data_IF_001847426604
#
_entry.id   IF_001847426604
#
_cell.length_a   1.000
_cell.length_b   1.000
_cell.length_c   1.000
_cell.angle_alpha   90.00
_cell.angle_beta   90.00
_cell.angle_gamma   90.00
#
_symmetry.space_group_name_H-M   'P 1'
#
loop_
_entity.id
_entity.type
_entity.pdbx_description
1 polymer ?
#
# COMPACT_ATOMS: atom_id res chain seq x y z
N UNK A 1 7.56 8.81 15.43
CA UNK A 1 8.42 7.99 16.82
C UNK A 1 8.29 6.61 16.27
N UNK A 2 9.32 5.79 15.99
CA UNK A 2 9.71 4.86 15.90
C UNK A 2 9.67 4.27 17.33
N UNK A 3 8.98 3.19 17.32
CA UNK A 3 8.30 2.20 18.33
C UNK A 3 9.63 1.23 18.46
N UNK A 4 9.99 0.41 19.81
CA UNK A 4 10.86 -0.06 20.38
C UNK A 4 10.87 -1.45 20.75
N UNK A 5 9.55 -1.88 21.01
CA UNK A 5 8.81 -2.80 21.08
C UNK A 5 7.36 -3.16 20.32
N UNK A 6 7.09 -4.46 20.87
CA UNK A 6 5.83 -4.88 20.03
C UNK A 6 4.59 -4.55 21.22
N UNK A 7 5.05 -3.79 22.25
CA UNK A 7 3.75 -3.44 23.35
C UNK A 7 3.49 -2.13 23.41
N UNK A 8 4.81 -1.31 22.54
CA UNK A 8 4.68 0.20 22.39
C UNK A 8 3.50 0.01 21.07
N UNK A 9 3.81 -0.74 20.31
CA UNK A 9 2.92 -0.79 18.87
C UNK A 9 1.20 -1.36 19.54
N UNK A 10 1.07 -2.03 20.47
CA UNK A 10 -0.15 -2.33 21.00
C UNK A 10 -0.80 -1.40 21.68
N UNK A 11 -0.44 -0.72 22.19
CA UNK A 11 -0.29 0.38 23.15
C UNK A 11 -0.72 1.35 22.44
N UNK A 12 -0.47 1.77 21.21
CA UNK A 12 -0.74 2.71 20.45
C UNK A 12 -1.51 2.61 19.26
N UNK A 13 -2.38 1.21 19.32
CA UNK A 13 -3.59 0.81 19.10
C UNK A 13 -4.90 0.33 19.87
N UNK A 14 -4.14 0.48 21.01
CA UNK A 14 -5.48 -0.17 22.14
C UNK A 14 -6.84 0.87 21.88
N UNK A 15 -7.53 0.18 21.38
CA UNK A 15 -9.20 1.39 21.56
C UNK A 15 -9.06 1.54 20.10
N UNK A 16 -8.05 1.53 19.16
CA UNK A 16 -7.93 1.51 17.66
C UNK A 16 -8.33 0.48 16.69
N UNK A 17 -7.54 -0.52 17.04
CA UNK A 17 -7.70 -2.35 16.49
C UNK A 17 -7.22 -3.12 17.16
N UNK A 18 -7.94 -4.41 17.40
CA UNK A 18 -7.61 -4.93 18.04
C UNK A 18 -7.32 -6.55 17.52
N UNK A 19 -6.21 -6.85 17.54
CA UNK A 19 -5.41 -8.20 17.41
C UNK A 19 -6.34 -9.48 17.59
N UNK A 20 -7.27 -9.97 16.63
CA UNK A 20 -7.39 -11.58 17.21
C UNK A 20 -7.45 -12.85 16.23
N UNK A 21 -6.77 -13.87 16.44
CA UNK A 21 -6.32 -14.69 15.95
C UNK A 21 -5.80 -14.52 14.63
N UNK A 22 -4.80 -13.42 14.01
CA UNK A 22 -4.35 -13.09 12.63
C UNK A 22 -5.37 -12.58 12.21
N UNK A 23 -5.89 -11.82 12.70
CA UNK A 23 -7.47 -11.01 11.75
C UNK A 23 -7.24 -9.52 12.52
N UNK A 24 -7.73 -8.59 12.37
CA UNK A 24 -7.83 -7.28 12.68
C UNK A 24 -8.95 -6.95 12.78
N UNK A 25 -9.46 -6.21 14.20
CA UNK A 25 -10.98 -5.75 14.10
C UNK A 25 -10.76 -4.09 14.37
N UNK A 26 -11.45 -3.13 13.44
CA UNK A 26 -11.47 -2.02 14.04
C UNK A 26 -12.05 -1.45 14.87
N UNK A 27 -12.07 -0.50 15.58
CA UNK A 27 -12.83 -0.23 17.15
C UNK A 27 -12.76 1.43 16.70
N UNK A 28 -12.38 2.22 15.93
CA UNK A 28 -12.20 3.22 15.69
C UNK A 28 -11.50 3.82 14.24
N UNK A 29 -12.26 3.79 13.21
CA UNK A 29 -11.33 4.03 12.21
C UNK A 29 -10.69 5.29 12.25
N UNK A 30 -11.78 6.39 12.29
CA UNK A 30 -11.67 7.63 12.15
C UNK A 30 -10.45 7.96 13.42
N UNK A 31 -9.88 7.72 14.41
CA UNK A 31 -8.97 7.88 15.07
C UNK A 31 -7.91 7.19 15.15
N UNK A 32 -7.71 5.96 14.25
CA UNK A 32 -7.10 5.01 13.37
C UNK A 32 -6.02 5.99 12.54
N UNK A 33 -6.89 6.80 11.83
CA UNK A 33 -6.47 7.33 10.60
C UNK A 33 -5.88 9.12 11.25
N UNK A 34 -6.57 9.17 11.91
CA UNK A 34 -5.85 10.44 12.89
C UNK A 34 -4.70 10.80 13.62
N UNK A 35 -4.99 9.50 14.20
CA UNK A 35 -4.02 9.38 15.47
C UNK A 35 -2.74 8.69 15.38
N UNK A 36 -2.72 7.33 14.37
CA UNK A 36 -1.91 6.52 14.66
C UNK A 36 -1.31 6.14 13.22
N UNK A 37 -2.11 6.03 11.99
CA UNK A 37 -1.52 5.63 10.82
C UNK A 37 -0.20 5.98 10.21
N UNK A 38 -0.34 7.42 10.43
CA UNK A 38 1.11 7.89 9.57
C UNK A 38 2.17 7.41 10.67
N UNK A 39 2.20 7.34 11.87
CA UNK A 39 3.51 6.60 13.38
C UNK A 39 3.47 4.90 12.69
N UNK A 40 2.01 4.37 11.77
CA UNK A 40 2.84 2.90 11.36
C UNK A 40 3.18 2.63 10.12
N UNK A 41 2.98 3.99 9.49
CA UNK A 41 3.56 3.81 7.77
C UNK A 41 5.29 4.41 8.08
N UNK A 42 5.69 4.83 8.83
CA UNK A 42 6.85 5.53 9.68
C UNK A 42 7.33 3.97 10.07
N UNK A 43 6.91 3.32 10.98
CA UNK A 43 7.69 2.48 11.51
C UNK A 43 7.68 1.21 10.74
N UNK A 44 6.80 1.15 9.69
CA UNK A 44 6.79 0.14 8.72
C UNK A 44 8.19 -0.18 7.64
N UNK A 45 8.66 1.26 7.31
CA UNK A 45 9.98 1.27 6.45
C UNK A 45 11.37 1.63 7.29
N UNK A 46 10.89 2.99 8.25
CA UNK A 46 12.43 3.06 8.75
C UNK A 46 12.50 2.91 10.06
N UNK A 47 11.60 2.01 10.96
CA UNK A 47 12.21 1.24 12.14
C UNK A 47 13.27 0.35 11.81
N UNK A 48 14.39 0.49 12.96
CA UNK A 48 15.56 -0.56 13.04
C UNK A 48 15.17 -2.18 12.98
N UNK A 49 14.51 -2.16 13.67
CA UNK A 49 14.17 -3.46 13.99
C UNK A 49 12.59 -4.24 12.91
N UNK A 50 13.28 -5.29 12.18
CA UNK A 50 13.19 -5.82 11.01
C UNK A 50 11.48 -6.45 11.83
N UNK A 51 11.37 -6.98 13.28
CA UNK A 51 9.90 -7.66 14.02
C UNK A 51 9.04 -6.27 13.68
N UNK A 52 9.07 -5.15 13.84
CA UNK A 52 8.52 -4.08 14.42
C UNK A 52 8.03 -3.21 12.55
N UNK A 53 8.59 -3.69 11.93
CA UNK A 53 8.42 -3.46 10.07
C UNK A 53 7.55 -4.21 9.75
N UNK A 54 7.92 -5.07 10.41
CA UNK A 54 7.00 -6.42 9.92
C UNK A 54 5.41 -7.01 10.84
N UNK A 55 5.29 -6.19 11.60
CA UNK A 55 4.36 -6.06 12.59
C UNK A 55 3.49 -4.89 11.67
N UNK A 56 4.11 -3.46 11.67
CA UNK A 56 3.79 -2.50 11.36
C UNK A 56 2.70 -2.75 9.36
N UNK A 57 3.70 -3.70 9.22
CA UNK A 57 2.60 -3.91 7.72
C UNK A 57 1.98 -4.85 7.67
N UNK A 58 1.64 -5.64 8.39
CA UNK A 58 0.85 -6.65 8.68
C UNK A 58 -0.43 -5.83 9.33
N UNK A 59 -0.42 -4.92 9.75
CA UNK A 59 -1.76 -3.74 10.57
C UNK A 59 -1.99 -3.19 9.66
N UNK A 60 -1.46 -2.01 9.18
CA UNK A 60 -1.72 -1.33 7.87
C UNK A 60 -2.02 -2.84 6.29
N UNK A 61 -2.01 -3.82 6.22
CA UNK A 61 -2.07 -4.72 5.05
C UNK A 61 -3.59 -5.41 5.89
N UNK A 62 -4.05 -5.43 7.09
CA UNK A 62 -5.34 -5.75 7.76
C UNK A 62 -6.29 -4.63 7.86
N UNK A 63 -5.63 -3.77 8.52
CA UNK A 63 -6.74 -2.75 8.11
C UNK A 63 -6.74 -2.37 7.12
N UNK A 64 -6.43 -2.41 5.79
CA UNK A 64 -6.63 -2.08 4.56
C UNK A 64 -7.86 -2.92 4.51
N UNK A 65 -7.55 -4.02 4.30
CA UNK A 65 -8.71 -5.20 3.95
C UNK A 65 -10.44 -4.97 4.88
N UNK A 66 -10.24 -4.41 5.96
CA UNK A 66 -11.01 -4.36 6.42
C UNK A 66 -11.81 -3.21 6.16
N UNK A 67 -11.43 -2.29 5.72
CA UNK A 67 -12.00 -0.99 5.26
C UNK A 67 -12.21 -0.85 3.75
N UNK A 68 -12.24 -2.17 3.40
CA UNK A 68 -12.68 -2.65 1.47
C UNK A 68 -11.45 -2.56 0.60
N UNK A 69 -10.05 -2.04 1.19
CA UNK A 69 -8.91 -1.30 0.13
C UNK A 69 -7.98 -2.92 -0.05
N UNK A 70 -8.59 -3.40 -1.49
CA UNK A 70 -8.29 -4.15 -1.74
C UNK A 70 -7.01 -4.46 -2.47
N UNK A 71 -5.58 -5.05 -2.24
CA UNK A 71 -4.72 -5.51 -3.28
C UNK A 71 -5.34 -5.90 -4.75
N UNK A 72 -5.49 -5.79 -5.82
CA UNK A 72 -6.36 -6.49 -7.00
C UNK A 72 -5.19 -6.31 -8.15
N UNK A 73 -5.17 -7.38 -9.36
CA UNK A 73 -4.80 -7.80 -10.53
C UNK A 73 -5.81 -6.41 -11.18
N UNK A 74 -4.94 -5.68 -11.98
CA UNK A 74 -5.92 -4.92 -13.42
C UNK A 74 -5.89 -6.21 -14.40
N UNK A 75 -5.51 -7.32 -14.21
CA UNK A 75 -5.64 -8.34 -15.36
C UNK A 75 -7.05 -8.29 -15.99
N UNK A 76 -8.15 -8.40 -15.11
CA UNK A 76 -9.52 -8.59 -15.49
C UNK A 76 -10.08 -7.35 -16.33
N UNK A 77 -9.57 -5.98 -16.18
CA UNK A 77 -9.99 -4.89 -16.77
C UNK A 77 -9.54 -5.16 -18.39
N UNK A 78 -8.06 -5.68 -18.29
CA UNK A 78 -7.07 -5.58 -19.49
C UNK A 78 -8.19 -6.59 -20.42
N UNK A 79 -8.06 -7.89 -19.88
CA UNK A 79 -9.07 -9.05 -20.61
C UNK A 79 -10.17 -8.74 -21.16
N UNK A 80 -10.91 -7.81 -20.64
CA UNK A 80 -12.09 -7.39 -20.90
C UNK A 80 -12.27 -6.11 -22.44
N UNK A 81 -11.08 -5.56 -21.73
CA UNK A 81 -10.46 -4.15 -22.85
C UNK A 81 -10.41 -5.29 -24.20
N UNK A 82 -9.37 -6.43 -24.10
CA UNK A 82 -9.42 -7.28 -25.04
C UNK A 82 -10.46 -7.99 -26.18
N UNK A 83 -11.53 -8.16 -25.40
CA UNK A 83 -12.62 -8.62 -25.55
C UNK A 83 -13.43 -7.48 -26.21
N UNK A 84 -13.26 -6.42 -26.46
CA UNK A 84 -14.00 -5.20 -26.35
C UNK A 84 -15.17 -5.06 -25.67
N UNK A 85 -15.08 -5.68 -24.25
CA UNK A 85 -16.26 -4.77 -23.55
C UNK A 85 -16.31 -3.74 -23.01
N UNK A 86 -15.40 -3.20 -23.26
CA UNK A 86 -15.11 -1.69 -22.64
C UNK A 86 -13.81 -1.03 -23.43
N UNK A 87 -14.06 0.38 -23.53
CA UNK A 87 -12.96 1.13 -23.92
C UNK A 87 -13.26 2.62 -24.20
N UNK A 88 -12.40 3.70 -24.57
CA UNK A 88 -12.73 4.69 -24.72
C UNK A 88 -12.08 5.80 -23.19
N UNK A 89 -10.85 4.93 -22.78
CA UNK A 89 -10.15 5.20 -21.52
C UNK A 89 -8.84 4.81 -21.54
N UNK A 90 -8.16 5.59 -20.70
CA UNK A 90 -6.88 4.73 -20.18
C UNK A 90 -6.29 4.66 -19.64
N UNK A 91 -5.59 3.96 -18.81
CA UNK A 91 -5.56 3.67 -17.28
C UNK A 91 -3.57 4.25 -17.02
N UNK A 92 -3.76 4.89 -16.30
CA UNK A 92 -2.15 5.61 -15.74
C UNK A 92 -1.73 4.89 -15.05
N UNK A 93 -0.39 4.18 -15.41
CA UNK A 93 0.64 3.73 -14.59
C UNK A 93 1.86 4.66 -13.74
N UNK A 94 1.72 4.65 -12.80
CA UNK A 94 2.67 5.84 -11.82
C UNK A 94 4.05 4.81 -11.19
N UNK A 95 5.28 5.51 -11.43
CA UNK A 95 5.80 5.16 -10.83
C UNK A 95 6.27 5.67 -9.52
N UNK A 96 6.16 5.11 -8.57
CA UNK A 96 6.48 5.68 -6.82
C UNK A 96 7.66 5.50 -6.52
N UNK A 97 8.24 6.52 -6.05
CA UNK A 97 9.80 7.60 -6.09
C UNK A 97 9.86 7.72 -4.93
N UNK A 98 11.04 8.36 -4.49
CA UNK A 98 10.95 9.67 -3.42
C UNK A 98 9.82 9.18 -1.92
N UNK A 99 9.23 10.57 -2.16
CA UNK A 99 8.28 10.62 -0.91
C UNK A 99 6.98 9.78 -1.10
N UNK A 100 7.39 8.72 -0.91
CA UNK A 100 6.54 7.80 -1.37
C UNK A 100 4.99 8.05 -0.53
N UNK A 101 5.37 8.24 0.49
CA UNK A 101 3.91 8.02 1.35
C UNK A 101 3.50 9.06 0.89
N UNK A 102 3.82 10.04 0.37
CA UNK A 102 3.14 11.71 0.48
C UNK A 102 2.51 11.93 -1.47
N UNK A 103 3.58 10.94 -1.82
CA UNK A 103 3.37 11.13 -3.42
C UNK A 103 1.79 9.91 -3.77
N UNK A 104 1.77 9.21 -2.88
CA UNK A 104 1.09 8.13 -3.15
C UNK A 104 -0.51 8.67 -2.63
N UNK A 105 -0.33 9.31 -1.69
CA UNK A 105 -1.85 10.11 -0.59
C UNK A 105 -1.78 10.92 -1.92
N UNK A 106 -1.06 11.97 -2.68
CA UNK A 106 -1.21 13.07 -3.67
C UNK A 106 -2.50 12.54 -4.95
N UNK A 107 -1.68 11.06 -5.11
CA UNK A 107 -2.43 10.64 -6.86
C UNK A 107 -3.74 10.21 -5.42
N UNK A 108 -4.02 9.33 -4.58
CA UNK A 108 -5.41 9.12 -3.73
C UNK A 108 -5.97 10.31 -4.09
N UNK A 109 -5.68 11.32 -3.61
CA UNK A 109 -6.64 12.84 -3.73
C UNK A 109 -6.68 13.09 -4.84
N UNK A 110 -6.00 13.13 -5.68
CA UNK A 110 -6.43 13.29 -7.50
C UNK A 110 -7.14 13.00 -7.87
N UNK A 111 -7.38 11.53 -7.75
CA UNK A 111 -7.86 10.29 -8.10
C UNK A 111 -9.23 10.56 -7.85
N UNK A 112 -9.87 10.83 -6.64
CA UNK A 112 -10.97 11.36 -6.23
C UNK A 112 -11.74 12.05 -6.50
N UNK A 113 -11.02 13.41 -6.86
CA UNK A 113 -11.11 14.84 -6.92
C UNK A 113 -11.49 14.65 -8.80
N UNK A 114 -10.81 13.84 -9.16
CA UNK A 114 -10.97 13.57 -10.72
C UNK A 114 -11.95 12.68 -10.99
N UNK A 115 -12.36 12.48 -10.28
CA UNK A 115 -13.23 10.96 -10.21
C UNK A 115 -12.74 9.64 -11.44
N UNK A 116 -11.52 9.27 -11.02
CA UNK A 116 -10.81 8.98 -12.11
C UNK A 116 -11.53 7.00 -11.66
N UNK A 117 -11.20 6.40 -12.63
CA UNK A 117 -11.46 5.21 -12.76
C UNK A 117 -10.25 4.00 -11.81
N UNK A 118 -9.71 2.82 -12.86
CA UNK A 118 -8.33 2.69 -12.18
C UNK A 118 -7.05 3.50 -12.41
N UNK A 119 -6.25 3.49 -12.05
CA UNK A 119 -5.30 3.91 -12.07
C UNK A 119 -4.09 2.73 -10.97
N UNK A 120 -2.62 2.58 -11.86
CA UNK A 120 -1.75 1.36 -11.46
C UNK A 120 -0.36 2.08 -10.35
N UNK A 121 -0.16 2.09 -9.24
CA UNK A 121 1.17 2.27 -9.09
C UNK A 121 2.44 0.97 -9.49
N UNK A 122 3.27 1.61 -9.64
CA UNK A 122 4.28 0.66 -10.20
C UNK A 122 6.00 1.02 -9.64
N UNK A 123 6.43 0.36 -9.67
CA UNK A 123 8.34 0.38 -9.47
C UNK A 123 8.93 -0.49 -10.28
N UNK A 124 10.12 0.32 -11.25
CA UNK A 124 10.90 -0.14 -11.91
C UNK A 124 11.66 -1.40 -10.99
N UNK A 125 12.53 -2.38 -11.82
CA UNK A 125 13.74 -3.48 -10.88
C UNK A 125 14.67 -2.33 -11.30
N UNK A 126 14.91 -1.69 -11.68
CA UNK A 126 15.69 -0.40 -11.54
C UNK A 126 15.78 0.13 -10.41
N UNK A 127 14.35 1.12 -10.19
CA UNK A 127 14.27 1.75 -9.06
C UNK A 127 14.74 1.22 -7.53
N UNK A 128 13.88 -0.03 -7.26
CA UNK A 128 14.35 -0.89 -6.40
C UNK A 128 15.80 -0.71 -5.80
N UNK A 129 16.42 -0.95 -7.08
CA UNK A 129 18.22 -1.01 -6.78
C UNK A 129 18.77 0.40 -6.38
N UNK A 130 18.48 1.20 -6.87
CA UNK A 130 19.00 3.01 -6.47
C UNK A 130 18.25 3.82 -5.38
N UNK A 131 16.48 2.92 -5.40
CA UNK A 131 15.90 4.19 -4.48
C UNK A 131 16.59 3.09 -2.82
N UNK A 132 16.70 2.01 -2.99
CA UNK A 132 16.59 1.02 -2.25
C UNK A 132 15.16 0.59 -1.37
N UNK A 133 14.37 0.88 -2.64
CA UNK A 133 12.66 1.03 -1.97
C UNK A 133 12.18 -0.85 -2.50
N UNK A 134 12.18 -1.52 -0.93
CA UNK A 134 11.63 -3.11 -1.37
C UNK A 134 10.31 -3.15 -2.11
N UNK A 135 9.71 -4.34 -2.48
CA UNK A 135 8.28 -4.11 -3.01
C UNK A 135 7.65 -4.37 -1.62
N UNK A 136 8.23 -5.14 -0.95
CA UNK A 136 7.28 -5.48 0.53
C UNK A 136 7.08 -4.35 1.08
N UNK A 137 7.56 -3.10 1.24
CA UNK A 137 8.05 -1.75 1.95
C UNK A 137 6.71 -0.83 1.01
N UNK A 138 7.02 -0.60 -0.09
CA UNK A 138 6.10 -0.14 -1.08
C UNK A 138 4.53 -0.18 -1.08
N UNK A 139 4.16 -1.16 -0.88
CA UNK A 139 2.63 -1.92 -0.94
C UNK A 139 2.27 -1.60 0.33
N UNK A 140 3.16 -1.56 1.57
CA UNK A 140 3.11 -1.33 2.85
C UNK A 140 2.31 0.71 3.04
N UNK A 141 3.20 1.24 2.32
CA UNK A 141 3.50 2.83 1.67
C UNK A 141 2.32 2.69 1.49
N UNK A 142 1.60 2.60 -0.20
CA UNK A 142 0.81 2.72 -0.43
C UNK A 142 -0.64 2.54 0.28
N UNK A 143 -0.84 1.16 1.31
CA UNK A 143 -1.93 0.92 1.30
C UNK A 143 -2.28 1.78 2.71
N UNK A 144 -1.22 2.26 3.45
CA UNK A 144 -1.64 3.25 4.27
C UNK A 144 -1.85 4.76 3.72
N UNK A 145 -1.40 5.36 2.56
CA UNK A 145 -2.05 6.25 1.76
C UNK A 145 -3.28 5.93 1.54
N UNK A 146 -3.30 4.73 0.66
CA UNK A 146 -5.19 4.76 0.70
C UNK A 146 -5.72 4.73 1.69
N UNK A 147 -5.74 3.95 3.05
CA UNK A 147 -5.86 4.14 3.89
C UNK A 147 -6.28 5.81 4.61
N UNK A 148 -5.33 6.27 4.60
CA UNK A 148 -5.04 7.62 4.80
C UNK A 148 -6.08 8.68 4.22
N UNK A 149 -6.26 8.63 3.00
CA UNK A 149 -7.06 9.34 2.04
C UNK A 149 -8.51 8.91 1.98
N UNK A 150 -9.05 7.70 2.45
CA UNK A 150 -10.19 7.09 2.85
C UNK A 150 -10.80 6.16 1.65
N UNK A 151 -9.75 5.93 0.63
CA UNK A 151 -9.90 5.25 -0.44
C UNK A 151 -10.88 4.13 -0.32
N UNK A 152 -11.64 3.37 -1.01
CA UNK A 152 -12.28 2.16 -1.29
C UNK A 152 -12.09 1.61 -2.44
N UNK A 153 -11.95 0.17 -2.73
CA UNK A 153 -12.51 -0.81 -3.56
C UNK A 153 -10.48 -1.11 -4.50
N UNK A 154 -10.62 -1.74 -5.34
CA UNK A 154 -9.25 -2.24 -5.44
C UNK A 154 -8.08 -1.08 -5.39
N UNK A 155 -6.78 -1.56 -5.38
CA UNK A 155 -5.73 -0.74 -5.68
C UNK A 155 -4.46 -1.97 -6.17
N UNK A 156 -4.25 -1.68 -7.48
CA UNK A 156 -3.38 -2.36 -8.53
C UNK A 156 -1.88 -2.08 -8.49
N UNK A 157 -0.91 -2.74 -7.96
CA UNK A 157 0.69 -2.17 -8.11
C UNK A 157 1.24 -3.60 -9.01
N UNK A 158 2.07 -3.05 -9.79
CA UNK A 158 2.60 -3.79 -10.43
C UNK A 158 4.04 -3.49 -10.33
N UNK A 159 4.90 -4.04 -10.80
CA UNK A 159 6.22 -4.33 -11.15
C UNK A 159 6.94 -3.95 -13.04
N UNK A 160 7.26 -3.23 -12.92
CA UNK A 160 8.00 -2.32 -14.32
C UNK A 160 9.24 -2.67 -14.15
N UNK A 161 9.16 -3.13 -15.80
CA UNK A 161 10.56 -3.92 -16.42
C UNK A 161 11.04 -4.96 -15.93
N UNK A 162 10.44 -5.82 -15.28
CA UNK A 162 10.70 -6.95 -14.78
C UNK A 162 11.07 -7.94 -15.98
N UNK A 163 12.78 -8.19 -15.86
CA UNK A 163 12.59 -9.19 -17.09
C UNK A 163 13.53 -10.95 -16.02
N UNK A 164 13.59 -11.58 -16.67
CA UNK A 164 13.98 -12.53 -16.28
C UNK A 164 15.06 -12.90 -17.02
N UNK A 165 16.24 -13.04 -16.30
CA UNK A 165 17.51 -13.11 -17.25
C UNK A 165 18.47 -14.84 -17.02
N UNK A 166 17.72 -15.29 -17.83
CA UNK A 166 18.18 -16.89 -18.14
C UNK A 166 19.63 -17.27 -17.63
N UNK A 167 20.67 -16.39 -17.97
CA UNK A 167 22.20 -16.27 -17.82
C UNK A 167 22.62 -16.48 -16.56
N UNK A 168 21.07 -16.11 -15.39
CA UNK A 168 21.57 -16.25 -14.14
C UNK A 168 21.26 -17.10 -13.59
N UNK A 169 20.47 -18.21 -13.97
CA UNK A 169 20.09 -19.07 -13.31
C UNK A 169 20.32 -20.58 -14.34
N UNK A 170 21.22 -20.42 -15.19
CA UNK A 170 22.05 -21.69 -15.82
C UNK A 170 23.38 -21.35 -15.57
#
# INVERSE_FOLDING_TARGET
MLFATDDEVTNRLKGLVSLNNGSVIIENSERLITHALDTLVENSVLNPSAQIRGLSRFIIKSVALELGIVLSSIQGLYDARGQGECSGFTVPAINIRGMSYDFSRSIFRTAQKLNTGSFIFEIAKSEIGYTFQQPHEIVGVILGAAIREKHTGPVFIQGDHFQVNAKKFL
#
